data_IF_992783570901
#
_entry.id   IF_992783570901
#
_cell.length_a   1.000
_cell.length_b   1.000
_cell.length_c   1.000
_cell.angle_alpha   90.00
_cell.angle_beta   90.00
_cell.angle_gamma   90.00
#
_symmetry.space_group_name_H-M   'P 1'
#
loop_
_entity.id
_entity.type
_entity.pdbx_description
1 polymer ?
#
# COMPACT_ATOMS: atom_id res chain seq x y z
N UNK A 1 -24.67 -11.47 -7.21
CA UNK A 1 -24.64 -13.14 -6.78
C UNK A 1 -23.18 -13.43 -6.54
N UNK A 2 -21.90 -13.20 -7.03
CA UNK A 2 -20.83 -13.22 -6.67
C UNK A 2 -20.11 -13.73 -4.78
N UNK A 3 -20.56 -12.05 -4.00
CA UNK A 3 -19.56 -12.23 -2.98
C UNK A 3 -20.65 -13.39 -2.17
N UNK A 4 -21.82 -13.37 -2.28
CA UNK A 4 -22.96 -14.23 -1.21
C UNK A 4 -22.16 -15.60 -1.86
N UNK A 5 -22.39 -16.30 -3.31
CA UNK A 5 -22.11 -17.63 -3.66
C UNK A 5 -20.05 -17.76 -2.09
N UNK A 6 -19.17 -16.62 -2.72
CA UNK A 6 -18.19 -16.79 -1.81
C UNK A 6 -18.46 -16.85 -0.25
N UNK A 7 -18.81 -16.26 0.55
CA UNK A 7 -19.31 -16.42 1.41
C UNK A 7 -20.20 -17.59 1.89
N UNK A 8 -20.92 -18.32 1.02
CA UNK A 8 -21.21 -19.63 1.27
C UNK A 8 -20.37 -20.07 1.18
N UNK A 9 -19.66 -20.49 0.27
CA UNK A 9 -18.71 -21.25 -0.44
C UNK A 9 -17.31 -21.28 0.96
N UNK A 10 -17.06 -20.53 1.33
CA UNK A 10 -16.15 -19.78 2.76
C UNK A 10 -16.54 -20.63 3.85
N UNK A 11 -17.93 -20.23 4.26
CA UNK A 11 -19.12 -21.24 5.68
C UNK A 11 -18.70 -22.36 5.04
N UNK A 12 -18.71 -23.14 4.29
CA UNK A 12 -18.75 -24.49 3.91
C UNK A 12 -17.12 -25.30 4.42
N UNK A 13 -16.23 -24.42 3.91
CA UNK A 13 -14.93 -25.08 3.99
C UNK A 13 -14.17 -24.45 5.37
N UNK A 14 -14.87 -23.97 6.09
CA UNK A 14 -14.16 -23.45 7.70
C UNK A 14 -15.05 -24.66 8.53
N UNK A 15 -16.58 -24.62 8.32
CA UNK A 15 -17.19 -26.33 8.80
C UNK A 15 -16.87 -27.56 8.38
N UNK A 16 -15.84 -27.60 7.20
CA UNK A 16 -15.42 -28.87 7.12
C UNK A 16 -13.97 -28.64 7.92
N UNK A 17 -13.18 -27.92 7.73
CA UNK A 17 -12.09 -28.00 8.23
C UNK A 17 -12.27 -28.01 9.82
N UNK A 18 -13.80 -27.88 10.25
CA UNK A 18 -13.96 -27.89 11.92
C UNK A 18 -14.49 -29.73 11.92
N UNK A 19 -15.04 -30.12 11.14
CA UNK A 19 -15.79 -31.66 11.23
C UNK A 19 -14.31 -32.33 11.24
N UNK A 20 -13.51 -32.00 10.52
CA UNK A 20 -12.41 -33.22 10.45
C UNK A 20 -11.47 -33.15 11.52
N UNK A 21 -11.55 -31.96 12.71
CA UNK A 21 -10.93 -31.73 13.99
C UNK A 21 -11.82 -33.01 15.05
N UNK A 22 -12.70 -33.83 14.46
CA UNK A 22 -13.25 -34.33 14.94
C UNK A 22 -14.50 -33.54 16.19
N UNK A 23 -14.88 -32.70 15.83
CA UNK A 23 -15.86 -31.56 16.41
C UNK A 23 -15.45 -31.05 17.81
N UNK A 24 -13.89 -31.67 18.42
CA UNK A 24 -13.48 -30.69 19.49
C UNK A 24 -13.57 -29.61 19.45
N UNK A 25 -13.86 -28.75 20.95
CA UNK A 25 -13.75 -27.47 21.17
C UNK A 25 -12.45 -27.13 20.87
N UNK A 26 -12.39 -25.78 19.80
CA UNK A 26 -10.88 -25.33 19.48
C UNK A 26 -10.27 -24.24 20.71
N UNK A 27 -9.24 -25.23 21.43
CA UNK A 27 -9.00 -24.18 22.39
C UNK A 27 -8.36 -22.68 21.62
N UNK A 28 -8.73 -21.66 22.00
CA UNK A 28 -8.51 -20.60 21.45
C UNK A 28 -7.81 -19.43 22.23
N UNK A 29 -7.16 -20.18 23.81
CA UNK A 29 -6.64 -19.70 24.80
C UNK A 29 -5.55 -18.67 24.43
N UNK A 30 -4.95 -19.14 22.93
CA UNK A 30 -3.22 -18.01 23.14
C UNK A 30 -3.46 -18.65 21.61
N UNK A 31 -4.36 -18.56 21.09
CA UNK A 31 -4.84 -17.49 19.13
C UNK A 31 -4.01 -16.48 19.30
N UNK A 32 -4.22 -15.07 20.09
CA UNK A 32 -2.97 -14.05 19.84
C UNK A 32 -1.69 -14.35 19.83
N UNK A 33 -1.44 -14.87 21.16
CA UNK A 33 -0.04 -15.43 21.16
C UNK A 33 0.68 -15.76 20.34
N UNK A 34 -0.05 -16.70 20.00
CA UNK A 34 0.35 -17.58 18.30
C UNK A 34 0.24 -17.02 17.08
N UNK A 35 -0.54 -15.80 17.48
CA UNK A 35 -0.54 -15.15 15.64
C UNK A 35 0.28 -13.88 15.56
N UNK A 36 0.55 -13.33 16.75
CA UNK A 36 2.12 -12.07 17.52
C UNK A 36 2.99 -12.97 16.92
N UNK A 37 3.51 -14.54 17.33
CA UNK A 37 4.67 -15.15 17.12
C UNK A 37 5.12 -15.02 15.95
N UNK A 38 4.17 -15.69 15.19
CA UNK A 38 3.67 -15.83 13.99
C UNK A 38 3.95 -14.45 12.45
N UNK A 39 3.29 -13.77 12.72
CA UNK A 39 4.03 -12.07 12.76
C UNK A 39 4.97 -11.86 12.94
N UNK A 40 6.04 -11.98 13.88
CA UNK A 40 6.91 -11.56 14.36
C UNK A 40 8.02 -12.62 13.33
N UNK A 41 8.06 -13.98 13.19
CA UNK A 41 8.93 -15.15 12.35
C UNK A 41 8.79 -14.46 10.94
N UNK A 42 6.88 -14.66 10.69
CA UNK A 42 7.61 -14.20 8.97
C UNK A 42 7.66 -12.86 8.80
N UNK A 43 7.84 -11.73 9.92
CA UNK A 43 8.62 -10.38 9.16
C UNK A 43 9.77 -10.75 9.59
N UNK A 44 10.62 -11.25 10.19
CA UNK A 44 12.04 -11.28 10.05
C UNK A 44 12.63 -12.21 9.25
N UNK A 45 11.70 -13.45 8.95
CA UNK A 45 11.88 -14.27 7.78
C UNK A 45 11.97 -13.85 6.69
N UNK A 46 11.33 -12.67 6.62
CA UNK A 46 10.97 -11.84 5.14
C UNK A 46 12.07 -10.88 5.52
N UNK A 47 12.86 -10.68 5.76
CA UNK A 47 13.75 -9.46 6.64
C UNK A 47 12.79 -7.93 6.26
N UNK A 48 11.99 -7.97 6.23
CA UNK A 48 10.69 -6.36 6.12
C UNK A 48 11.82 -5.23 6.84
N UNK A 49 12.59 -5.32 8.13
CA UNK A 49 12.85 -4.42 8.68
C UNK A 49 14.38 -3.73 7.82
N UNK A 50 14.94 -4.84 6.85
CA UNK A 50 15.96 -4.45 5.91
C UNK A 50 15.40 -3.63 4.49
N UNK A 51 14.19 -4.32 4.27
CA UNK A 51 13.79 -3.73 3.16
C UNK A 51 13.37 -2.54 2.84
N UNK A 52 12.60 -2.31 4.54
CA UNK A 52 12.48 -0.88 4.63
C UNK A 52 13.36 -0.24 4.64
N UNK A 53 14.26 -0.28 5.33
CA UNK A 53 15.61 0.47 5.40
C UNK A 53 16.24 0.65 3.65
N UNK A 54 16.10 -0.10 3.33
CA UNK A 54 16.66 -0.29 2.11
C UNK A 54 15.81 0.76 1.12
N UNK A 55 14.74 0.70 0.93
CA UNK A 55 13.31 1.92 1.03
C UNK A 55 13.51 3.25 0.95
N UNK A 56 13.75 3.45 2.39
CA UNK A 56 14.16 4.60 3.11
C UNK A 56 15.64 5.37 2.08
N UNK A 57 16.77 4.56 2.22
CA UNK A 57 18.10 5.24 1.39
C UNK A 57 17.88 5.59 0.35
N UNK A 58 16.98 4.58 -0.46
CA UNK A 58 16.76 5.00 -1.98
C UNK A 58 15.80 6.24 -2.56
N UNK A 59 15.16 6.18 -1.33
CA UNK A 59 14.18 8.06 -1.32
C UNK A 59 15.24 9.21 -1.14
N UNK A 60 16.00 8.70 -0.01
CA UNK A 60 17.11 9.99 0.24
C UNK A 60 17.62 9.98 -0.90
N UNK A 61 17.96 9.17 -1.18
CA UNK A 61 19.01 9.18 -2.44
C UNK A 61 18.59 9.70 -4.16
N UNK A 62 16.98 9.91 -4.17
CA UNK A 62 16.49 10.33 -5.15
C UNK A 62 16.66 9.25 -6.04
N UNK A 63 16.85 8.09 -6.19
CA UNK A 63 17.61 7.12 -7.55
C UNK A 63 15.92 5.86 -7.54
N UNK A 64 15.01 6.79 -8.01
CA UNK A 64 14.01 6.35 -8.29
C UNK A 64 13.62 5.79 -9.78
N UNK A 65 14.33 4.68 -9.55
CA UNK A 65 14.45 3.49 -10.81
C UNK A 65 12.98 2.55 -11.64
N UNK A 66 12.57 2.95 -12.60
CA UNK A 66 11.48 1.99 -13.16
C UNK A 66 11.13 0.56 -12.24
N UNK A 67 12.52 -0.17 -12.46
CA UNK A 67 13.24 -1.49 -12.04
C UNK A 67 12.04 -1.85 -10.42
N UNK A 68 12.74 -0.72 -9.75
CA UNK A 68 12.04 -0.36 -8.02
C UNK A 68 10.26 -0.16 -8.05
N UNK A 69 9.88 0.30 -9.14
CA UNK A 69 8.19 0.56 -8.76
C UNK A 69 7.44 -0.28 -9.34
N UNK A 70 7.85 -1.22 -10.02
CA UNK A 70 6.96 -2.17 -11.50
C UNK A 70 8.07 -3.79 -11.58
N UNK A 71 9.17 -3.75 -11.09
CA UNK A 71 9.86 -4.83 -11.04
C UNK A 71 9.62 -6.00 -10.14
N UNK A 72 10.17 -6.87 -10.36
CA UNK A 72 9.47 -8.43 -9.68
C UNK A 72 9.15 -8.55 -8.19
N UNK A 73 10.87 -7.44 -7.70
CA UNK A 73 11.34 -6.90 -6.48
C UNK A 73 9.89 -6.40 -5.55
N UNK A 74 9.80 -5.64 -6.23
CA UNK A 74 8.44 -4.61 -5.61
C UNK A 74 7.04 -4.79 -5.42
N UNK A 75 6.81 -5.95 -6.26
CA UNK A 75 5.82 -6.67 -6.35
C UNK A 75 5.23 -7.85 -5.44
N UNK A 76 6.95 -8.45 -4.97
CA UNK A 76 6.97 -9.33 -3.99
C UNK A 76 6.73 -8.77 -2.74
N UNK A 77 7.74 -7.23 -2.21
CA UNK A 77 7.54 -6.54 -1.30
C UNK A 77 5.92 -6.07 -1.53
N UNK A 78 5.20 -6.08 -2.14
CA UNK A 78 3.82 -5.78 -2.05
C UNK A 78 2.70 -7.08 -1.23
N UNK A 79 3.06 -7.98 -1.90
CA UNK A 79 2.87 -9.60 -1.24
C UNK A 79 2.98 -9.66 0.29
N UNK A 80 4.37 -9.35 0.44
CA UNK A 80 4.49 -9.34 1.83
C UNK A 80 4.05 -8.46 2.55
N UNK A 81 3.97 -7.26 2.65
CA UNK A 81 2.95 -6.03 3.34
C UNK A 81 1.79 -6.49 2.87
N UNK A 82 0.92 -6.39 1.62
CA UNK A 82 -0.58 -7.35 2.20
C UNK A 82 -0.59 -8.16 3.47
N UNK A 83 0.50 -9.31 3.31
CA UNK A 83 -0.05 -10.78 4.13
C UNK A 83 0.35 -10.07 5.49
N UNK A 84 1.48 -8.92 5.36
CA UNK A 84 1.29 -8.47 7.40
C UNK A 84 0.33 -7.73 7.69
N UNK A 85 -0.09 -6.95 6.83
CA UNK A 85 -1.20 -6.08 6.92
C UNK A 85 -2.38 -6.79 7.52
N UNK A 86 -2.81 -8.00 6.62
CA UNK A 86 -4.03 -9.00 6.64
C UNK A 86 -3.46 -9.89 8.30
N UNK A 87 -2.56 -9.79 8.29
CA UNK A 87 -2.62 -10.08 9.56
C UNK A 87 -2.85 -9.48 11.17
N UNK A 88 -2.04 -8.22 10.95
CA UNK A 88 -2.89 -6.91 11.68
C UNK A 88 -3.81 -6.58 11.92
N UNK A 89 -4.66 -6.78 10.89
CA UNK A 89 -6.14 -6.61 11.04
C UNK A 89 -7.08 -7.70 11.57
N UNK A 90 -6.55 -9.18 11.76
CA UNK A 90 -7.19 -9.70 12.14
C UNK A 90 -6.57 -9.82 13.79
N UNK A 91 -5.37 -9.52 14.32
CA UNK A 91 -4.69 -9.26 15.47
C UNK A 91 -5.75 -8.12 16.19
N UNK A 92 -5.79 -6.97 15.21
CA UNK A 92 -6.59 -5.56 16.07
C UNK A 92 -8.35 -6.34 15.84
N UNK A 93 -9.17 -7.05 15.54
CA UNK A 93 -10.50 -7.72 15.97
C UNK A 93 -9.98 -8.45 17.45
N UNK A 94 -9.06 -9.13 17.13
CA UNK A 94 -9.08 -10.37 18.37
C UNK A 94 -8.82 -9.73 19.26
N UNK A 95 -7.70 -8.57 19.51
CA UNK A 95 -7.17 -7.46 20.84
C UNK A 95 -8.50 -6.48 20.99
N UNK A 96 -9.46 -6.24 20.57
CA UNK A 96 -10.14 -4.81 20.23
C UNK A 96 -9.68 -3.72 20.50
N UNK A 97 -10.15 -2.81 20.86
CA UNK A 97 -9.88 -1.43 21.18
C UNK A 97 -9.19 -1.04 22.31
N UNK A 98 -9.30 -1.40 23.78
CA UNK A 98 -9.02 -1.47 25.05
C UNK A 98 -8.29 -2.46 25.60
N UNK A 99 -6.80 -3.15 25.48
CA UNK A 99 -6.56 -4.35 25.85
C UNK A 99 -6.11 -4.08 27.43
N UNK A 100 -6.71 -5.55 27.84
CA UNK A 100 -6.13 -5.45 29.52
C UNK A 100 -4.75 -5.90 29.50
N UNK A 101 -3.92 -6.27 28.56
CA UNK A 101 -3.08 -7.51 28.60
C UNK A 101 -1.75 -6.78 28.16
N UNK A 102 -0.90 -6.45 28.45
CA UNK A 102 0.62 -5.93 27.86
C UNK A 102 1.03 -6.10 26.61
N UNK A 103 0.27 -7.40 25.69
CA UNK A 103 0.90 -8.10 24.64
C UNK A 103 -0.63 -7.46 23.91
N UNK A 104 -1.39 -7.32 24.44
CA UNK A 104 -2.45 -6.40 23.71
C UNK A 104 -2.14 -5.00 23.35
N UNK A 105 -1.52 -4.52 24.52
CA UNK A 105 -1.32 -3.33 23.90
C UNK A 105 0.05 -3.19 23.42
N UNK A 106 1.18 -4.17 22.98
CA UNK A 106 2.42 -4.04 22.06
C UNK A 106 1.50 -4.24 20.75
N UNK A 107 0.87 -4.94 20.23
CA UNK A 107 -0.03 -5.02 19.54
C UNK A 107 -1.07 -4.31 18.79
N UNK A 108 -0.94 -3.41 19.71
CA UNK A 108 -2.21 -2.05 19.64
C UNK A 108 -1.58 -0.92 18.78
N UNK A 109 -0.13 -0.97 19.71
CA UNK A 109 0.52 0.33 19.19
C UNK A 109 1.73 0.02 18.22
N UNK A 110 2.05 -1.47 17.54
CA UNK A 110 2.75 -1.69 16.08
C UNK A 110 1.11 -1.45 15.13
N UNK A 111 -0.05 -1.73 15.58
CA UNK A 111 -0.81 -1.56 14.82
C UNK A 111 -0.69 0.07 14.05
N UNK A 112 -1.03 1.06 15.48
CA UNK A 112 -0.64 2.67 15.04
C UNK A 112 0.48 2.66 14.88
N UNK A 113 1.51 2.48 14.62
CA UNK A 113 2.96 2.90 14.10
C UNK A 113 3.18 2.34 12.77
N UNK A 114 2.10 1.30 12.37
CA UNK A 114 2.03 0.81 10.76
C UNK A 114 0.79 1.78 10.08
N UNK A 115 -0.08 2.01 10.81
CA UNK A 115 -1.24 3.50 10.41
C UNK A 115 -1.01 4.21 9.74
N UNK A 116 -0.02 5.10 10.83
CA UNK A 116 1.05 6.59 11.12
C UNK A 116 1.62 6.25 9.54
N UNK A 117 2.22 5.34 9.56
CA UNK A 117 3.36 5.25 8.42
C UNK A 117 2.88 4.93 6.75
N UNK A 118 1.73 4.01 7.17
CA UNK A 118 0.89 4.19 5.97
C UNK A 118 0.45 5.40 5.26
N UNK A 119 -0.26 6.34 6.46
CA UNK A 119 -1.06 7.27 6.31
C UNK A 119 0.00 8.37 5.80
N UNK A 120 1.19 8.31 6.42
CA UNK A 120 2.68 9.50 5.37
C UNK A 120 3.05 9.05 4.30
N UNK A 121 3.09 7.20 3.77
CA UNK A 121 3.57 7.16 2.67
C UNK A 121 2.68 6.95 1.39
N UNK A 122 1.25 6.78 2.13
CA UNK A 122 0.18 7.15 0.80
C UNK A 122 0.18 8.86 0.93
N UNK A 123 0.47 9.44 1.56
CA UNK A 123 0.69 11.11 1.32
C UNK A 123 1.68 11.68 0.42
N UNK A 124 2.64 10.49 -0.02
CA UNK A 124 4.27 11.17 -0.55
C UNK A 124 4.15 10.21 -2.13
N UNK A 125 2.94 9.05 -1.89
CA UNK A 125 2.84 8.20 -3.10
C UNK A 125 1.71 8.83 -4.01
N UNK A 126 1.04 9.22 -3.70
CA UNK A 126 -0.02 10.36 -4.15
C UNK A 126 0.45 10.29 -5.57
N UNK A 127 -0.01 9.70 -7.03
CA UNK A 127 0.69 10.28 -7.82
C UNK A 127 0.74 11.50 -7.97
N UNK A 128 2.01 12.16 -8.53
CA UNK A 128 1.40 14.03 -8.87
C UNK A 128 0.87 14.00 -9.65
N UNK A 129 -0.52 14.89 -9.72
CA UNK A 129 -1.23 15.04 -10.45
C UNK A 129 -0.66 16.07 -11.66
N UNK A 130 0.05 15.05 -12.74
CA UNK A 130 0.13 15.86 -13.68
C UNK A 130 -0.73 16.68 -14.41
N UNK A 131 -0.76 17.71 -13.89
CA UNK A 131 -1.46 19.17 -14.88
C UNK A 131 -1.08 19.52 -16.22
N UNK A 132 -1.99 18.63 -17.15
CA UNK A 132 -1.49 19.52 -18.95
C UNK A 132 -0.87 20.33 -18.70
N UNK A 133 -0.12 21.29 -19.21
CA UNK A 133 0.45 22.29 -19.55
C UNK A 133 -0.39 23.62 -20.18
N UNK A 134 -1.25 22.68 -20.64
CA UNK A 134 -2.42 23.86 -21.45
C UNK A 134 -3.97 23.52 -20.67
N UNK A 135 -3.90 22.99 -19.69
CA UNK A 135 -5.09 22.95 -18.78
C UNK A 135 -5.26 24.26 -17.90
N UNK A 136 -6.27 25.31 -18.24
CA UNK A 136 -6.50 26.09 -17.37
C UNK A 136 -7.50 25.35 -16.06
N UNK A 137 -6.38 25.35 -15.15
CA UNK A 137 -7.73 24.88 -13.89
C UNK A 137 -7.09 25.66 -12.62
N UNK A 138 -7.95 25.92 -12.11
CA UNK A 138 -7.71 26.63 -10.96
C UNK A 138 -6.49 26.20 -10.00
N UNK A 139 -6.23 25.06 -9.85
CA UNK A 139 -5.49 24.17 -9.72
C UNK A 139 -3.88 24.32 -10.14
N UNK A 140 -3.71 25.03 -11.04
CA UNK A 140 -2.37 25.56 -12.27
C UNK A 140 -1.75 26.62 -12.09
N UNK A 141 -1.36 27.05 -10.77
CA UNK A 141 -1.08 28.55 -10.15
C UNK A 141 0.46 28.79 -10.50
N UNK A 142 1.17 27.52 -11.17
CA UNK A 142 2.53 27.11 -11.98
C UNK A 142 2.19 27.75 -12.99
N UNK A 143 1.36 27.50 -13.83
CA UNK A 143 1.55 27.55 -15.31
C UNK A 143 1.45 29.26 -15.37
N UNK A 144 1.08 30.21 -14.31
CA UNK A 144 1.52 31.65 -14.75
C UNK A 144 3.25 32.19 -14.45
N UNK A 145 4.09 31.29 -13.93
CA UNK A 145 5.36 31.59 -14.09
C UNK A 145 5.64 32.07 -15.19
N UNK A 146 6.50 33.29 -15.04
CA UNK A 146 6.80 33.67 -16.72
C UNK A 146 8.07 32.98 -16.90
N UNK A 147 8.99 31.89 -15.80
CA UNK A 147 9.53 31.06 -16.85
C UNK A 147 9.18 29.62 -17.14
N UNK A 148 7.92 29.28 -16.48
CA UNK A 148 7.36 28.36 -16.99
C UNK A 148 6.34 28.33 -18.32
N UNK A 149 5.73 29.87 -18.26
CA UNK A 149 5.87 30.14 -19.84
C UNK A 149 6.42 30.08 -21.04
N UNK A 150 7.55 30.51 -20.28
CA UNK A 150 8.68 30.59 -21.13
C UNK A 150 9.14 29.16 -21.53
N UNK A 151 9.41 28.69 -20.62
CA UNK A 151 9.63 26.67 -21.13
C UNK A 151 8.84 26.23 -21.80
N UNK A 152 7.23 26.87 -21.57
CA UNK A 152 6.46 26.03 -22.35
C UNK A 152 6.53 26.32 -24.08
N UNK A 153 6.36 27.97 -23.84
CA UNK A 153 7.14 28.42 -25.16
C UNK A 153 8.05 27.42 -26.19
N UNK A 154 8.88 28.25 -25.32
CA UNK A 154 10.05 27.41 -25.89
C UNK A 154 10.24 25.99 -26.05
N UNK A 155 9.44 25.01 -25.75
CA UNK A 155 9.11 23.64 -26.06
C UNK A 155 7.95 23.94 -27.52
N UNK A 156 7.17 24.12 -27.13
CA UNK A 156 6.17 24.35 -28.32
C UNK A 156 6.75 25.37 -30.05
N UNK A 157 7.89 25.74 -29.69
CA UNK A 157 8.63 26.45 -30.71
C UNK A 157 9.53 25.71 -31.17
N UNK A 158 10.13 24.46 -30.45
CA UNK A 158 11.05 23.59 -30.80
C UNK A 158 11.47 22.92 -31.72
N UNK A 159 11.31 22.99 -32.97
CA UNK A 159 11.16 22.31 -34.39
C UNK A 159 11.60 20.86 -34.49
N UNK A 160 12.55 20.24 -33.73
CA UNK A 160 13.09 19.19 -33.55
C UNK A 160 12.34 18.21 -32.34
N UNK A 161 11.73 18.93 -31.85
CA UNK A 161 10.53 17.85 -31.04
C UNK A 161 9.60 17.56 -32.09
N UNK A 162 8.70 16.12 -31.52
CA UNK A 162 7.59 16.01 -32.19
C UNK A 162 6.11 16.32 -32.01
N UNK A 163 5.37 16.97 -32.73
CA UNK A 163 4.26 17.46 -32.55
C UNK A 163 3.17 16.71 -32.32
N UNK A 164 2.64 17.19 -31.35
CA UNK A 164 1.54 16.34 -31.00
C UNK A 164 0.61 16.84 -31.93
N UNK A 165 -0.51 16.06 -32.72
CA UNK A 165 -1.55 16.46 -33.59
C UNK A 165 -2.82 17.34 -33.03
N UNK A 166 -2.69 18.68 -33.09
CA UNK A 166 -3.69 19.19 -32.25
C UNK A 166 -4.86 18.73 -33.00
N UNK A 167 -5.81 17.88 -32.16
CA UNK A 167 -7.49 18.06 -32.56
C UNK A 167 -7.94 19.25 -32.97
N UNK A 168 -8.22 19.45 -34.35
CA UNK A 168 -8.54 20.21 -34.98
C UNK A 168 -10.09 20.54 -34.46
N UNK A 169 -10.86 21.65 -33.81
CA UNK A 169 -12.18 21.25 -33.23
C UNK A 169 -13.13 21.07 -35.19
N UNK A 170 -13.43 20.04 -35.53
CA UNK A 170 -14.46 19.90 -36.38
C UNK A 170 -15.76 21.45 -36.18
N UNK A 171 -15.00 22.49 -37.34
CA UNK A 171 -16.09 23.19 -37.68
C UNK A 171 -17.05 22.49 -38.82
#
# INVERSE_FOLDING_TARGET
RGVLQFKTGLASVIKQKLAKKDGGSIDRQNDIEVLWNFYLEYKKRRRVDDMQREQEIMRESGTFSTEYVMGARAMEMKKIYATLRALLDVLEILVGQAPSDRLGRQILEEIKKIKRSDAALRGELMPYNIIPLDASSVGNVVGFFPEVRAAIAAIQNCEDLPRFPYDTPQL
#
